data_IF_311220450606
#
_entry.id   IF_311220450606
#
_cell.length_a   1.000
_cell.length_b   1.000
_cell.length_c   1.000
_cell.angle_alpha   90.00
_cell.angle_beta   90.00
_cell.angle_gamma   90.00
#
_symmetry.space_group_name_H-M   'P 1'
#
loop_
_entity.id
_entity.type
_entity.pdbx_description
1 polymer ?
#
# COMPACT_ATOMS: atom_id res chain seq x y z
N UNK A 1 49.97 -3.20 -17.14
CA UNK A 1 48.68 -2.87 -18.02
C UNK A 1 47.80 -3.49 -16.80
N UNK A 2 47.30 -2.00 -15.71
CA UNK A 2 46.58 -2.20 -14.81
C UNK A 2 45.23 -2.98 -15.16
N UNK A 3 44.69 -4.31 -14.29
CA UNK A 3 43.35 -4.19 -14.56
C UNK A 3 42.56 -3.67 -13.63
N UNK A 4 41.69 -2.64 -13.95
CA UNK A 4 40.80 -1.85 -12.48
C UNK A 4 39.48 -2.66 -12.56
N UNK A 5 39.00 -3.61 -11.56
CA UNK A 5 38.43 -4.47 -11.41
C UNK A 5 36.91 -3.42 -11.07
N UNK A 6 36.42 -3.02 -11.72
CA UNK A 6 34.75 -2.05 -11.69
C UNK A 6 34.07 -3.47 -11.02
N UNK A 7 33.93 -3.06 -9.26
CA UNK A 7 33.21 -3.17 -8.61
C UNK A 7 31.82 -2.25 -8.21
N UNK A 8 31.19 -2.28 -9.40
CA UNK A 8 30.27 -1.49 -9.10
C UNK A 8 28.46 -1.96 -9.24
N UNK A 9 28.64 -3.04 -8.83
CA UNK A 9 27.25 -4.10 -8.62
C UNK A 9 26.24 -3.84 -7.60
N UNK A 10 26.72 -3.36 -5.87
CA UNK A 10 25.51 -3.26 -4.79
C UNK A 10 24.55 -2.39 -4.54
N UNK A 11 24.64 -1.37 -5.17
CA UNK A 11 23.63 -0.08 -5.32
C UNK A 11 22.76 0.14 -6.05
N UNK A 12 23.03 -0.35 -7.64
CA UNK A 12 21.61 -0.71 -8.05
C UNK A 12 20.64 -1.66 -7.75
N UNK A 13 20.97 -2.73 -7.44
CA UNK A 13 20.37 -4.12 -7.09
C UNK A 13 19.17 -3.46 -6.09
N UNK A 14 19.90 -2.52 -4.97
CA UNK A 14 19.42 -2.09 -3.78
C UNK A 14 18.31 -0.95 -4.14
N UNK A 15 18.66 0.31 -5.36
CA UNK A 15 17.57 1.18 -5.33
C UNK A 15 16.84 0.38 -6.32
N UNK A 16 16.53 -0.62 -7.09
CA UNK A 16 15.62 -1.43 -7.62
C UNK A 16 14.53 -2.38 -6.50
N UNK A 17 15.12 -2.94 -5.76
CA UNK A 17 14.60 -3.28 -4.74
C UNK A 17 13.70 -2.64 -3.77
N UNK A 18 13.94 -1.46 -3.05
CA UNK A 18 13.09 -0.41 -2.23
C UNK A 18 12.48 0.18 -3.98
N UNK A 19 12.92 0.41 -5.01
CA UNK A 19 11.44 0.92 -6.10
C UNK A 19 10.32 0.22 -5.90
N UNK A 20 10.68 -1.26 -5.98
CA UNK A 20 9.58 -2.47 -6.14
C UNK A 20 8.80 -2.37 -4.75
N UNK A 21 9.91 -2.26 -3.31
CA UNK A 21 8.67 -2.15 -1.96
C UNK A 21 8.00 -1.17 -2.40
N UNK A 22 8.49 0.77 -2.65
CA UNK A 22 7.63 1.75 -2.59
C UNK A 22 6.34 1.64 -3.58
N UNK A 23 6.47 1.22 -4.93
CA UNK A 23 5.38 0.49 -5.90
C UNK A 23 4.29 -0.38 -4.94
N UNK A 24 4.71 -1.18 -4.43
CA UNK A 24 3.80 -2.20 -3.42
C UNK A 24 3.13 -1.82 -2.30
N UNK A 25 3.84 -0.87 -1.68
CA UNK A 25 3.04 -0.20 -0.70
C UNK A 25 1.98 0.88 -1.09
N UNK A 26 2.53 1.72 -2.64
CA UNK A 26 1.21 2.46 -2.93
C UNK A 26 0.49 1.24 -3.35
N UNK A 27 0.74 0.39 -4.13
CA UNK A 27 -0.63 -0.36 -4.91
C UNK A 27 -1.61 -0.58 -3.56
N UNK A 28 -1.16 -1.60 -2.44
CA UNK A 28 -1.57 -1.51 -1.47
C UNK A 28 -2.65 -0.25 -0.91
N UNK A 29 -1.98 0.75 -1.00
CA UNK A 29 -3.05 1.78 -0.23
C UNK A 29 -4.11 2.05 -1.54
N UNK A 30 -4.12 1.79 -2.80
CA UNK A 30 -4.71 2.17 -3.55
C UNK A 30 -5.66 1.64 -3.67
N UNK A 31 -5.46 0.23 -3.67
CA UNK A 31 -6.53 -1.06 -3.94
C UNK A 31 -7.48 -0.90 -2.07
N UNK A 32 -6.73 -0.69 -1.23
CA UNK A 32 -7.55 -0.58 -0.08
C UNK A 32 -8.39 1.02 -0.16
N UNK A 33 -8.00 1.87 -0.60
CA UNK A 33 -8.77 3.10 -0.71
C UNK A 33 -10.07 2.61 -2.02
N UNK A 34 -9.87 2.15 -3.07
CA UNK A 34 -10.94 1.82 -3.70
C UNK A 34 -12.09 0.15 -2.60
N UNK A 35 -11.11 -0.70 -2.45
CA UNK A 35 -12.24 -1.18 -1.87
C UNK A 35 -12.88 -0.79 -0.65
N UNK A 36 -12.58 0.28 -0.17
CA UNK A 36 -13.03 1.01 1.53
C UNK A 36 -14.04 1.81 0.96
N UNK A 37 -14.00 1.95 -0.20
CA UNK A 37 -15.11 3.26 -0.85
C UNK A 37 -16.40 2.24 -1.15
N UNK A 38 -15.82 0.91 -1.92
CA UNK A 38 -16.79 0.46 -2.49
C UNK A 38 -17.67 -0.98 -0.98
N UNK A 39 -16.80 -0.83 -0.01
CA UNK A 39 -17.29 -0.91 1.02
C UNK A 39 -18.45 -0.84 1.43
N UNK A 40 -18.07 1.15 1.53
CA UNK A 40 -19.26 1.99 2.32
C UNK A 40 -20.40 2.13 1.61
N UNK A 41 -20.32 2.23 -0.14
CA UNK A 41 -21.19 1.79 -1.06
C UNK A 41 -22.41 0.88 -0.86
N UNK A 42 -21.85 -0.61 -0.34
CA UNK A 42 -22.40 -1.68 -0.17
C UNK A 42 -23.30 -1.88 0.93
N UNK A 43 -22.65 -1.02 2.39
CA UNK A 43 -23.02 -0.93 3.67
C UNK A 43 -24.48 0.55 3.61
N UNK A 44 -24.26 1.07 2.60
CA UNK A 44 -25.58 2.22 2.63
C UNK A 44 -26.44 1.84 2.04
N UNK A 45 -26.29 0.86 1.13
CA UNK A 45 -26.99 -0.18 0.06
C UNK A 45 -28.14 -1.42 0.98
N UNK A 46 -27.34 -1.97 1.44
CA UNK A 46 -27.94 -3.01 2.04
C UNK A 46 -28.61 -2.33 3.42
N UNK A 47 -28.45 -0.96 3.71
CA UNK A 47 -28.85 -0.72 5.12
C UNK A 47 -28.88 -1.15 6.22
N UNK A 48 -27.38 -2.04 6.16
CA UNK A 48 -27.01 -2.80 7.34
C UNK A 48 -26.70 -2.40 8.90
N UNK A 49 -26.38 -1.15 8.28
CA UNK A 49 -25.75 -0.07 9.50
C UNK A 49 -26.22 1.41 9.31
N UNK A 50 -26.15 2.26 10.32
CA UNK A 50 -26.15 3.65 10.22
C UNK A 50 -25.08 4.10 9.23
N UNK A 51 -25.26 5.80 8.50
CA UNK A 51 -24.54 6.29 8.33
C UNK A 51 -23.31 6.62 8.87
N UNK A 52 -23.11 6.66 9.78
CA UNK A 52 -21.81 6.99 10.82
C UNK A 52 -21.50 5.74 10.92
N UNK A 53 -21.97 4.26 11.31
CA UNK A 53 -20.99 3.48 11.33
C UNK A 53 -20.36 3.02 9.61
N UNK A 54 -20.77 3.03 8.91
CA UNK A 54 -20.18 2.62 7.77
C UNK A 54 -19.56 3.85 7.41
N UNK A 55 -19.08 4.96 7.88
CA UNK A 55 -18.29 5.79 8.13
C UNK A 55 -17.02 5.42 8.54
N UNK A 56 -17.15 4.74 9.85
CA UNK A 56 -16.32 4.14 10.34
C UNK A 56 -15.46 3.15 10.07
N UNK A 57 -16.21 2.35 9.64
CA UNK A 57 -15.69 1.07 9.09
C UNK A 57 -14.79 1.73 7.79
N UNK A 58 -15.09 2.45 7.13
CA UNK A 58 -14.48 3.10 5.80
C UNK A 58 -13.17 3.79 6.41
N UNK A 59 -12.41 3.97 7.34
CA UNK A 59 -11.87 4.85 8.56
C UNK A 59 -10.74 3.85 8.97
N UNK A 60 -11.18 2.97 9.52
CA UNK A 60 -10.57 0.94 9.60
C UNK A 60 -10.25 1.01 9.08
N UNK A 61 -10.47 0.52 7.81
CA UNK A 61 -10.33 0.04 6.72
C UNK A 61 -8.98 1.01 5.85
N UNK A 62 -9.28 2.19 5.69
CA UNK A 62 -8.20 2.84 5.51
C UNK A 62 -6.43 2.97 6.77
N UNK A 63 -7.20 2.62 7.55
CA UNK A 63 -6.21 2.93 8.71
C UNK A 63 -5.36 1.78 8.47
N UNK A 64 -6.20 0.17 8.19
CA UNK A 64 -5.55 -1.10 8.15
C UNK A 64 -4.59 -1.02 6.79
N UNK A 65 -4.82 -0.39 5.36
CA UNK A 65 -4.49 -0.51 4.37
C UNK A 65 -2.78 0.63 4.30
N UNK A 66 -2.92 1.75 5.18
CA UNK A 66 -1.67 2.38 5.78
C UNK A 66 -0.74 1.92 6.74
N UNK A 67 -1.20 1.22 7.41
CA UNK A 67 -0.37 0.09 8.60
C UNK A 67 0.36 -1.08 7.46
N UNK A 68 -0.44 -1.85 5.99
CA UNK A 68 0.09 -3.00 5.63
C UNK A 68 0.59 -1.97 4.49
N UNK A 69 0.79 -0.50 4.20
CA UNK A 69 1.80 -0.13 2.85
C UNK A 69 2.98 0.12 3.79
N UNK A 70 2.84 0.50 5.28
CA UNK A 70 4.35 0.94 5.99
C UNK A 70 4.30 -0.85 6.58
N UNK A 71 4.35 -2.23 7.04
CA UNK A 71 4.94 -3.09 6.71
C UNK A 71 5.63 -3.31 5.67
N UNK A 72 5.48 -3.38 4.62
CA UNK A 72 5.81 -3.13 3.36
C UNK A 72 7.28 -2.27 3.81
N UNK A 73 8.42 -2.72 3.94
CA UNK A 73 9.70 -2.57 4.52
C UNK A 73 10.55 -1.37 3.14
N UNK A 74 11.81 -1.31 3.60
CA UNK A 74 12.35 -0.55 2.19
C UNK A 74 13.90 -0.50 2.50
#
# INVERSE_FOLDING_TARGET
MATIFLAGAPAMSLATEQGQQRKAARDVRQDTRQGARDTKQACRSANDKSNAACRQDKRNAKQTGRQTGRDIKY
#
